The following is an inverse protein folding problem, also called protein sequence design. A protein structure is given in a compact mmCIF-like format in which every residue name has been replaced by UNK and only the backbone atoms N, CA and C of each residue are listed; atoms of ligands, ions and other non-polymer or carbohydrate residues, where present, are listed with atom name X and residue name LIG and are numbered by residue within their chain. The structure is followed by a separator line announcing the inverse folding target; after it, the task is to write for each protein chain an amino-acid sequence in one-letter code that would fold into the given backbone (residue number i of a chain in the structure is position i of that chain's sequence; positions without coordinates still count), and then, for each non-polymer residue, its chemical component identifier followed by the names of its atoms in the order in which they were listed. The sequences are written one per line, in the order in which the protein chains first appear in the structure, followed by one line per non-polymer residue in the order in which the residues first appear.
data_IF_576119598223
#
_entry.id   IF_576119598223
#
_cell.length_a   1.000
_cell.length_b   1.000
_cell.length_c   1.000
_cell.angle_alpha   90.00
_cell.angle_beta   90.00
_cell.angle_gamma   90.00
#
_symmetry.space_group_name_H-M   'P 1'
#
loop_
_entity.id
_entity.type
_entity.pdbx_description
1 polymer ?
#
# COMPACT_ATOMS: atom_id res chain seq x y z
N UNK A 1 10.25 36.38 78.55
CA UNK A 1 10.19 34.91 78.00
C UNK A 1 9.00 34.68 76.86
N UNK A 2 8.42 35.72 76.07
CA UNK A 2 7.08 35.92 74.79
C UNK A 2 8.43 35.63 73.47
N UNK A 3 9.45 35.88 73.46
CA UNK A 3 10.21 36.14 72.12
C UNK A 3 10.48 34.88 71.37
N UNK A 4 10.15 33.41 72.30
CA UNK A 4 10.60 32.22 71.62
C UNK A 4 9.51 31.79 71.67
N UNK A 5 8.11 31.80 71.87
CA UNK A 5 7.25 31.22 71.45
C UNK A 5 7.17 31.56 70.36
N UNK A 6 7.13 32.35 69.80
CA UNK A 6 6.72 33.01 67.92
C UNK A 6 7.29 32.22 66.94
N UNK A 7 8.52 32.03 67.39
CA UNK A 7 9.66 31.34 65.89
C UNK A 7 8.97 29.69 65.91
N UNK A 8 8.42 29.06 66.75
CA UNK A 8 7.51 27.36 66.57
C UNK A 8 7.13 27.58 65.75
N UNK A 9 5.51 28.24 65.88
CA UNK A 9 4.71 28.04 65.06
C UNK A 9 5.09 28.47 62.90
N UNK A 10 5.96 28.81 63.13
CA UNK A 10 6.09 29.15 61.55
C UNK A 10 6.91 28.33 60.78
N UNK A 11 7.44 27.61 61.59
CA UNK A 11 8.22 26.37 61.25
C UNK A 11 7.55 25.54 60.97
N UNK A 12 6.31 25.00 61.69
CA UNK A 12 5.21 23.54 61.01
C UNK A 12 4.41 24.70 59.80
N UNK A 13 3.92 25.59 59.68
CA UNK A 13 2.74 25.97 58.69
C UNK A 13 3.72 25.85 56.98
N UNK A 14 5.09 25.93 57.51
CA UNK A 14 6.40 25.88 55.96
C UNK A 14 6.12 24.48 55.20
N UNK A 15 5.83 23.36 56.12
CA UNK A 15 6.33 22.10 55.91
C UNK A 15 5.22 21.46 55.00
N UNK A 16 3.97 22.28 55.50
CA UNK A 16 2.68 21.12 54.93
C UNK A 16 2.31 22.03 53.94
N UNK A 17 2.91 23.64 53.40
CA UNK A 17 2.71 23.88 52.29
C UNK A 17 3.37 23.39 51.37
N UNK A 18 4.66 23.10 51.46
CA UNK A 18 5.73 22.55 50.89
C UNK A 18 5.26 20.91 50.53
N UNK A 19 5.02 20.04 51.27
CA UNK A 19 4.31 18.69 50.72
C UNK A 19 3.49 18.66 50.19
N UNK A 20 1.89 19.63 50.22
CA UNK A 20 1.45 19.94 49.29
C UNK A 20 1.26 20.46 47.68
N UNK A 21 2.17 21.01 47.81
CA UNK A 21 2.99 21.50 46.37
C UNK A 21 3.64 20.66 45.53
N UNK A 22 4.78 19.62 46.47
CA UNK A 22 5.39 17.93 46.36
C UNK A 22 4.23 17.60 45.69
N UNK A 23 3.16 17.06 46.37
CA UNK A 23 1.72 16.25 46.26
C UNK A 23 0.90 16.42 44.97
N UNK A 24 0.79 17.90 44.71
CA UNK A 24 0.16 18.16 43.36
C UNK A 24 1.09 18.31 41.82
N UNK A 25 2.37 18.59 42.52
CA UNK A 25 3.53 18.31 40.99
C UNK A 25 3.74 17.08 40.84
N UNK A 26 3.34 16.18 41.84
CA UNK A 26 3.92 14.67 41.30
C UNK A 26 2.48 13.74 40.95
N UNK A 27 1.01 14.45 41.25
CA UNK A 27 -0.02 14.50 40.41
C UNK A 27 0.23 14.96 38.83
N UNK A 28 0.62 16.12 38.54
CA UNK A 28 0.76 16.54 37.53
C UNK A 28 1.68 16.05 36.65
N UNK A 29 2.81 15.10 36.68
CA UNK A 29 3.74 14.70 36.14
C UNK A 29 3.03 13.15 35.20
N UNK A 30 1.84 12.43 35.81
CA UNK A 30 1.21 11.29 35.41
C UNK A 30 0.86 11.07 34.41
N UNK A 31 0.13 12.30 33.64
CA UNK A 31 0.00 12.51 32.09
C UNK A 31 0.66 11.78 31.22
N UNK A 32 1.06 10.45 32.04
CA UNK A 32 1.81 9.55 30.53
C UNK A 32 0.93 9.60 29.07
N UNK A 33 1.44 10.86 28.54
CA UNK A 33 0.21 10.60 26.90
C UNK A 33 0.61 9.47 26.73
N UNK A 34 -0.32 8.29 26.82
CA UNK A 34 -0.25 7.21 26.10
C UNK A 34 -0.16 7.90 24.45
N UNK A 35 0.32 8.02 23.97
CA UNK A 35 1.24 8.02 22.63
C UNK A 35 0.59 6.57 21.93
N UNK A 36 -0.78 6.71 21.69
CA UNK A 36 -1.35 5.75 20.83
C UNK A 36 -0.42 5.56 19.38
N UNK A 37 0.85 4.95 19.35
CA UNK A 37 1.45 4.81 17.82
C UNK A 37 0.36 4.52 17.13
N UNK A 38 -0.08 5.17 16.15
CA UNK A 38 -0.85 5.32 15.35
C UNK A 38 -0.34 3.86 14.43
N UNK A 39 -0.71 2.52 14.63
CA UNK A 39 -0.40 1.50 13.73
C UNK A 39 -0.83 1.77 12.15
N UNK A 40 0.28 2.29 11.54
CA UNK A 40 0.06 2.04 9.86
C UNK A 40 0.05 0.91 9.61
N UNK A 41 -1.29 0.17 9.19
CA UNK A 41 -1.40 -0.94 9.42
C UNK A 41 -2.16 -1.14 8.58
N UNK A 42 -2.98 -1.45 6.79
CA UNK A 42 -3.90 -1.80 6.07
C UNK A 42 -4.08 -3.34 6.08
N UNK A 43 -5.21 -3.64 6.07
CA UNK A 43 -5.06 -5.31 5.73
C UNK A 43 -4.00 -6.48 6.51
N UNK A 44 -3.58 -5.89 7.28
CA UNK A 44 -2.84 -7.08 8.03
C UNK A 44 -1.23 -6.36 8.26
N UNK A 45 -1.19 -5.49 7.00
CA UNK A 45 0.40 -5.30 7.02
C UNK A 45 0.61 -4.12 7.00
N UNK A 46 2.17 -3.44 7.27
CA UNK A 46 2.70 -1.78 8.02
C UNK A 46 2.86 -1.32 6.90
N UNK A 47 2.85 0.06 6.57
CA UNK A 47 3.40 0.91 5.47
C UNK A 47 3.60 2.04 6.49
N UNK A 48 4.30 3.05 5.61
CA UNK A 48 4.84 4.30 5.31
C UNK A 48 4.19 4.79 4.77
N UNK A 49 3.55 5.90 4.95
CA UNK A 49 3.89 7.41 4.10
C UNK A 49 4.99 8.27 3.79
N UNK A 50 5.53 8.35 2.93
CA UNK A 50 6.85 8.92 2.17
C UNK A 50 6.24 10.82 2.10
N UNK A 51 5.05 10.61 2.36
CA UNK A 51 4.47 12.06 1.63
C UNK A 51 4.34 12.80 0.08
N UNK A 52 4.62 11.38 -0.69
CA UNK A 52 4.65 11.53 -1.87
C UNK A 52 3.42 12.41 -2.74
N UNK A 53 3.66 13.12 -3.70
CA UNK A 53 2.33 13.34 -4.38
C UNK A 53 1.10 12.48 -4.72
N UNK A 54 1.49 11.14 -4.87
CA UNK A 54 0.59 10.06 -5.45
C UNK A 54 -0.25 9.69 -4.62
N UNK A 55 -0.02 9.99 -3.36
CA UNK A 55 -0.41 9.59 -2.18
C UNK A 55 0.26 8.01 -1.72
N UNK A 56 0.73 7.16 -2.31
CA UNK A 56 1.39 5.96 -2.78
C UNK A 56 1.89 5.35 -1.14
N UNK A 57 1.06 4.64 -0.52
CA UNK A 57 1.85 3.97 1.03
C UNK A 57 2.56 2.74 -0.01
N UNK A 58 3.66 3.10 1.01
CA UNK A 58 4.90 1.76 0.84
C UNK A 58 4.47 0.73 2.10
N UNK A 59 4.92 -0.36 1.70
CA UNK A 59 4.97 -1.30 2.85
C UNK A 59 6.12 -1.23 3.66
N UNK A 60 6.28 -1.50 4.32
CA UNK A 60 7.55 -1.71 5.55
C UNK A 60 8.25 -3.04 5.13
N UNK A 61 7.94 -3.98 4.68
CA UNK A 61 8.71 -5.06 4.63
C UNK A 61 8.72 -5.68 2.92
N UNK A 62 9.25 -6.52 2.42
CA UNK A 62 8.62 -7.38 0.92
C UNK A 62 7.76 -8.62 1.06
N UNK A 63 6.91 -8.77 0.53
CA UNK A 63 6.47 -10.07 0.00
C UNK A 63 7.15 -11.16 0.90
N UNK A 64 6.76 -12.09 1.89
CA UNK A 64 7.02 -13.30 2.57
C UNK A 64 8.46 -12.79 3.44
N UNK A 65 8.45 -11.14 4.01
CA UNK A 65 9.42 -11.62 4.33
C UNK A 65 8.78 -10.93 6.21
N UNK A 66 9.44 -10.47 7.17
CA UNK A 66 8.70 -10.63 8.12
C UNK A 66 9.66 -9.76 9.21
N UNK A 67 10.63 -8.54 8.56
CA UNK A 67 10.97 -7.47 8.90
C UNK A 67 11.59 -6.75 7.85
N UNK A 68 11.62 -5.55 7.94
CA UNK A 68 12.19 -4.37 6.92
C UNK A 68 13.53 -4.86 6.04
N UNK A 69 14.64 -5.60 6.71
CA UNK A 69 16.01 -5.97 5.88
C UNK A 69 16.00 -7.13 5.56
N UNK A 70 14.72 -8.05 5.82
CA UNK A 70 14.42 -9.19 5.16
C UNK A 70 14.57 -8.80 3.73
N UNK A 71 15.01 -10.20 2.83
CA UNK A 71 15.11 -10.04 1.38
C UNK A 71 13.41 -10.63 0.92
N UNK A 72 12.77 -11.56 1.99
CA UNK A 72 11.52 -12.24 1.47
C UNK A 72 11.59 -13.09 0.24
N UNK A 73 10.62 -13.04 -0.46
CA UNK A 73 10.61 -14.03 -2.04
C UNK A 73 10.84 -13.32 -2.81
N UNK A 74 11.32 -14.54 -4.09
CA UNK A 74 11.57 -13.65 -5.24
C UNK A 74 10.14 -14.23 -6.49
N UNK A 75 10.19 -13.53 -7.16
CA UNK A 75 8.83 -13.85 -8.11
C UNK A 75 9.64 -13.34 -9.52
N UNK A 76 9.17 -14.35 -10.50
CA UNK A 76 9.44 -13.79 -11.76
C UNK A 76 8.37 -13.27 -12.74
N UNK A 77 8.57 -12.19 -13.50
CA UNK A 77 7.76 -11.25 -13.33
C UNK A 77 6.24 -11.93 -13.94
N UNK A 78 5.08 -11.31 -13.41
CA UNK A 78 3.70 -12.34 -13.60
C UNK A 78 3.16 -13.67 -12.73
N UNK A 79 4.49 -14.10 -12.18
CA UNK A 79 4.15 -15.75 -11.10
C UNK A 79 4.14 -14.99 -9.84
N UNK A 80 3.09 -15.34 -9.39
CA UNK A 80 2.17 -15.44 -8.04
C UNK A 80 3.17 -16.00 -6.97
N UNK A 81 3.91 -17.06 -7.04
CA UNK A 81 4.18 -18.12 -6.23
C UNK A 81 5.88 -18.19 -6.67
N UNK A 82 6.67 -17.96 -5.29
CA UNK A 82 8.28 -18.24 -5.33
C UNK A 82 8.58 -19.96 -6.40
N UNK A 83 9.57 -19.83 -6.36
CA UNK A 83 10.61 -21.18 -6.93
C UNK A 83 11.49 -21.25 -6.96
N UNK A 84 12.47 -22.77 -6.72
CA UNK A 84 13.50 -22.69 -6.49
C UNK A 84 14.55 -22.58 -7.13
N UNK A 85 14.07 -22.42 -9.25
CA UNK A 85 14.74 -22.58 -9.86
C UNK A 85 14.04 -21.43 -11.03
N UNK A 86 15.37 -20.69 -11.10
CA UNK A 86 14.60 -19.14 -12.32
C UNK A 86 15.44 -19.32 -13.65
N UNK A 87 14.63 -20.04 -14.45
CA UNK A 87 15.23 -20.35 -16.31
C UNK A 87 14.01 -19.85 -16.90
N UNK A 88 14.71 -19.87 -18.22
CA UNK A 88 13.68 -19.31 -19.19
C UNK A 88 12.94 -19.87 -19.28
N UNK A 89 12.84 -21.89 -19.40
CA UNK A 89 12.49 -22.70 -19.90
C UNK A 89 11.21 -22.63 -18.49
N UNK A 90 11.22 -22.40 -17.42
CA UNK A 90 10.65 -22.78 -16.18
C UNK A 90 9.79 -21.93 -15.79
N UNK A 91 9.63 -20.67 -16.97
CA UNK A 91 9.11 -19.63 -16.99
C UNK A 91 7.76 -19.77 -17.18
N UNK A 92 6.27 -19.78 -16.61
CA UNK A 92 5.00 -19.82 -16.77
C UNK A 92 4.94 -19.37 -18.16
N UNK A 93 5.38 -18.21 -18.75
CA UNK A 93 4.62 -17.61 -19.72
C UNK A 93 5.78 -17.69 -20.98
N UNK A 94 6.65 -18.27 -20.85
CA UNK A 94 7.68 -18.80 -22.18
C UNK A 94 6.97 -19.12 -23.04
N UNK A 95 7.48 -19.21 -24.31
CA UNK A 95 6.54 -19.66 -25.95
C UNK A 95 7.92 -20.17 -26.79
N UNK A 96 9.00 -19.45 -26.11
CA UNK A 96 10.63 -19.95 -27.34
C UNK A 96 10.90 -18.60 -27.48
N UNK A 97 11.90 -18.69 -28.51
CA UNK A 97 12.26 -17.80 -29.52
C UNK A 97 12.26 -17.51 -30.65
N UNK A 98 12.39 -16.29 -30.59
CA UNK A 98 12.21 -15.90 -32.06
C UNK A 98 13.69 -15.34 -32.83
N UNK A 99 14.06 -15.59 -33.95
CA UNK A 99 14.86 -14.83 -34.66
C UNK A 99 14.70 -13.68 -35.88
N UNK A 100 15.74 -12.73 -35.30
CA UNK A 100 15.58 -11.62 -36.02
C UNK A 100 16.45 -11.85 -36.86
N UNK A 101 16.82 -11.46 -38.67
CA UNK A 101 17.58 -11.54 -39.37
C UNK A 101 18.68 -10.32 -39.06
N UNK A 102 19.75 -10.81 -39.19
CA UNK A 102 20.85 -10.01 -38.23
C UNK A 102 21.29 -9.28 -36.83
N UNK A 103 19.96 -9.77 -35.89
CA UNK A 103 20.15 -9.47 -35.04
C UNK A 103 19.92 -11.13 -34.06
N UNK A 104 20.27 -11.07 -32.98
CA UNK A 104 20.27 -12.09 -31.91
C UNK A 104 19.02 -12.86 -31.51
N UNK A 105 18.29 -13.67 -31.23
CA UNK A 105 17.11 -14.29 -30.59
C UNK A 105 16.81 -13.56 -29.43
N UNK A 106 15.18 -13.14 -29.60
CA UNK A 106 14.40 -12.66 -28.53
C UNK A 106 13.29 -13.66 -27.68
N UNK A 107 13.43 -13.63 -26.08
CA UNK A 107 12.28 -14.52 -25.70
C UNK A 107 10.99 -14.15 -26.05
N UNK A 108 10.44 -15.18 -26.77
CA UNK A 108 8.84 -14.89 -26.46
C UNK A 108 8.03 -15.37 -25.49
N UNK A 109 7.66 -14.33 -24.96
CA UNK A 109 6.50 -14.32 -24.02
C UNK A 109 5.29 -14.67 -24.40
N UNK A 110 3.90 -14.86 -23.38
CA UNK A 110 2.99 -14.79 -23.22
C UNK A 110 2.29 -13.28 -23.53
N UNK A 111 1.31 -12.62 -23.49
CA UNK A 111 1.04 -11.41 -23.36
C UNK A 111 0.07 -11.47 -22.21
N UNK A 112 0.74 -11.36 -20.91
CA UNK A 112 -0.23 -11.02 -20.04
C UNK A 112 -0.87 -9.41 -19.10
N UNK A 113 -0.91 -8.39 -20.63
CA UNK A 113 -0.99 -6.90 -20.09
C UNK A 113 0.47 -6.18 -20.07
N UNK A 114 0.44 -5.16 -20.40
CA UNK A 114 1.36 -4.52 -20.23
C UNK A 114 1.44 -3.76 -18.99
N UNK A 115 0.46 -3.33 -17.95
CA UNK A 115 0.55 -3.27 -16.80
C UNK A 115 -0.60 -4.57 -16.07
N UNK A 116 0.25 -4.88 -15.22
CA UNK A 116 -0.27 -6.45 -14.33
C UNK A 116 -0.46 -5.60 -12.35
N UNK A 117 0.18 -4.62 -12.64
CA UNK A 117 -0.72 -4.27 -10.69
C UNK A 117 -1.89 -4.24 -10.68
N UNK A 118 -2.48 -5.16 -9.28
CA UNK A 118 -3.93 -5.45 -8.86
C UNK A 118 -4.31 -6.65 -9.58
N UNK A 119 -4.01 -7.30 -10.65
CA UNK A 119 -4.81 -8.32 -11.45
C UNK A 119 -4.27 -9.87 -10.98
N UNK A 120 -4.80 -10.64 -11.38
CA UNK A 120 -3.91 -12.31 -11.03
C UNK A 120 -2.87 -12.22 -11.43
N UNK A 121 -2.49 -11.28 -12.41
CA UNK A 121 -0.90 -11.54 -11.95
C UNK A 121 0.32 -10.92 -11.46
N UNK A 122 -0.40 -10.18 -10.02
CA UNK A 122 0.19 -9.37 -9.30
C UNK A 122 0.42 -10.18 -8.04
N UNK A 123 1.60 -10.43 -7.70
CA UNK A 123 2.01 -11.63 -6.55
C UNK A 123 1.45 -10.67 -5.16
N UNK A 124 2.13 -9.88 -4.99
CA UNK A 124 1.19 -8.40 -3.98
C UNK A 124 -0.05 -9.03 -3.76
N UNK A 125 -1.26 -8.76 -5.19
CA UNK A 125 -2.79 -8.41 -5.00
C UNK A 125 -2.73 -10.24 -4.46
N UNK A 126 -2.10 -11.17 -4.92
CA UNK A 126 -2.43 -12.32 -4.52
C UNK A 126 -2.11 -12.73 -3.53
N UNK A 127 -0.90 -12.66 -2.49
CA UNK A 127 -0.31 -13.19 -1.67
C UNK A 127 -0.76 -12.14 -0.28
N UNK A 128 -1.31 -10.56 -0.85
CA UNK A 128 -1.42 -10.25 1.06
C UNK A 128 -3.22 -9.47 0.94
N UNK A 129 -3.54 -9.92 -0.63
CA UNK A 129 -5.04 -9.28 -1.56
C UNK A 129 -5.58 -8.05 -0.73
N UNK A 130 -6.38 -7.41 -0.49
CA UNK A 130 -7.14 -5.97 -0.38
C UNK A 130 -6.75 -5.28 -1.41
N UNK A 131 -6.47 -4.31 -1.20
CA UNK A 131 -6.13 -2.97 -2.48
C UNK A 131 -4.16 -3.27 -2.74
N UNK A 132 -3.55 -3.99 -1.92
CA UNK A 132 -2.14 -4.38 -2.11
C UNK A 132 -1.63 -4.43 -3.38
N UNK A 133 -0.31 -4.22 -3.88
CA UNK A 133 -0.17 -4.87 -5.34
C UNK A 133 0.91 -4.15 -6.16
N UNK A 134 1.97 -4.53 -6.90
CA UNK A 134 3.00 -4.08 -7.52
C UNK A 134 3.18 -2.51 -7.69
N UNK A 135 4.32 -1.73 -7.48
CA UNK A 135 4.23 -0.84 -7.75
C UNK A 135 4.18 -0.50 -9.25
N UNK A 136 4.03 0.99 -9.66
CA UNK A 136 3.88 0.64 -11.14
C UNK A 136 5.72 1.83 -11.34
N UNK A 137 5.77 2.01 -12.68
CA UNK A 137 7.12 2.50 -13.14
C UNK A 137 7.38 4.25 -12.45
N UNK A 138 5.70 4.33 -12.41
CA UNK A 138 6.07 6.31 -11.98
C UNK A 138 6.09 6.45 -10.82
N UNK A 139 5.40 5.96 -10.07
CA UNK A 139 5.37 5.08 -8.44
C UNK A 139 7.00 5.27 -8.09
N UNK A 140 8.17 3.85 -8.89
CA UNK A 140 8.91 4.02 -8.49
C UNK A 140 10.05 5.24 -8.93
N UNK A 141 9.22 6.05 -10.20
CA UNK A 141 10.34 7.46 -10.53
C UNK A 141 9.91 8.54 -9.79
N UNK A 142 9.04 8.78 -9.29
CA UNK A 142 8.08 9.23 -8.00
C UNK A 142 9.41 9.22 -6.20
N UNK A 143 9.35 8.52 -6.23
CA UNK A 143 10.23 7.81 -5.13
C UNK A 143 11.89 8.05 -5.33
N UNK A 144 12.34 7.60 -7.10
CA UNK A 144 13.65 8.30 -7.09
C UNK A 144 14.06 9.40 -7.30
N UNK A 145 13.06 10.56 -7.96
CA UNK A 145 13.08 11.79 -7.97
C UNK A 145 13.08 12.60 -6.71
N UNK A 146 11.88 12.45 -6.30
CA UNK A 146 11.40 13.54 -4.91
C UNK A 146 12.23 12.91 -3.50
N UNK A 147 12.74 11.93 -3.66
CA UNK A 147 13.55 11.43 -2.30
C UNK A 147 14.97 11.17 -1.97
N UNK A 148 15.36 12.31 -1.09
CA UNK A 148 17.38 12.27 -1.23
C UNK A 148 17.31 10.19 -0.35
N UNK A 149 18.48 9.80 -0.78
CA UNK A 149 18.39 8.41 -0.52
C UNK A 149 19.97 8.11 0.39
N UNK A 150 19.66 6.98 0.94
CA UNK A 150 21.50 6.90 1.23
C UNK A 150 21.71 5.55 1.52
N UNK A 151 22.60 5.03 0.88
CA UNK A 151 23.19 3.45 0.88
C UNK A 151 23.79 3.32 2.15
N UNK A 152 23.10 2.05 3.21
CA UNK A 152 23.86 1.85 4.57
C UNK A 152 23.21 0.47 5.23
N UNK A 153 23.90 0.26 6.07
CA UNK A 153 23.86 -1.39 6.29
C UNK A 153 23.07 -1.16 7.96
N UNK A 154 22.35 -1.79 7.63
CA UNK A 154 20.98 -1.41 9.04
C UNK A 154 21.01 -3.72 9.42
N UNK A 155 21.40 -3.70 10.40
CA UNK A 155 21.95 -5.16 11.30
C UNK A 155 22.17 -5.62 9.95
N UNK A 156 23.47 -5.77 9.55
CA UNK A 156 24.32 -6.39 8.86
C UNK A 156 23.69 -6.49 7.50
N UNK A 157 22.71 -6.03 7.03
CA UNK A 157 22.08 -5.77 5.89
C UNK A 157 22.26 -4.47 5.18
N UNK A 158 22.98 -4.68 4.02
CA UNK A 158 23.01 -3.52 3.04
C UNK A 158 21.59 -3.55 2.27
N UNK A 159 21.37 -2.02 2.26
CA UNK A 159 20.31 -1.76 1.38
C UNK A 159 20.35 0.30 1.81
N UNK A 160 19.24 0.49 0.46
CA UNK A 160 18.93 1.67 0.36
C UNK A 160 17.89 2.43 1.31
N UNK A 161 18.12 3.68 2.08
CA UNK A 161 17.38 4.41 2.71
C UNK A 161 16.67 5.70 2.06
N UNK A 162 15.41 6.01 1.43
CA UNK A 162 14.63 6.66 1.44
C UNK A 162 14.50 7.88 1.96
N UNK A 163 14.16 9.16 2.14
CA UNK A 163 13.65 9.83 2.47
C UNK A 163 13.22 11.20 2.28
N UNK A 164 12.54 11.79 2.17
CA UNK A 164 11.49 12.94 1.94
C UNK A 164 11.51 13.78 3.08
N UNK A 165 11.31 14.79 2.19
CA UNK A 165 11.40 16.27 2.82
C UNK A 165 10.04 16.66 3.56
N UNK A 166 9.00 16.29 3.40
CA UNK A 166 7.91 16.44 3.31
C UNK A 166 7.36 16.00 4.79
N UNK A 167 7.89 15.24 5.43
CA UNK A 167 8.26 14.04 6.81
C UNK A 167 9.02 13.35 7.47
N UNK A 168 9.41 12.93 8.41
CA UNK A 168 10.35 12.68 8.93
C UNK A 168 10.05 10.68 8.21
N UNK A 169 9.62 10.48 7.46
CA UNK A 169 9.26 8.83 7.68
C UNK A 169 10.50 8.42 6.29
N UNK A 170 10.68 7.61 6.50
CA UNK A 170 12.00 6.72 5.70
C UNK A 170 11.16 5.61 5.07
N UNK A 171 12.07 5.07 4.07
CA UNK A 171 11.87 4.06 3.25
C UNK A 171 12.71 2.72 3.09
N UNK A 172 13.31 2.06 3.87
CA UNK A 172 14.24 0.77 3.60
C UNK A 172 14.04 0.05 2.89
N UNK A 173 14.99 -0.54 1.55
CA UNK A 173 15.10 -1.23 0.69
C UNK A 173 16.38 -2.16 0.80
N UNK A 174 16.04 -3.75 1.33
CA UNK A 174 17.49 -4.35 1.55
C UNK A 174 17.56 -4.60 0.15
N UNK A 175 19.13 -4.62 -0.27
CA UNK A 175 19.77 -5.13 -1.26
C UNK A 175 19.77 -6.87 -1.93
N UNK A 176 18.55 -7.11 -1.90
CA UNK A 176 18.08 -8.39 -2.40
C UNK A 176 19.05 -9.14 -3.29
N UNK A 177 19.31 -8.68 -4.09
CA UNK A 177 19.97 -9.08 -5.43
C UNK A 177 18.50 -9.56 -6.42
N UNK A 178 19.28 -10.73 -6.86
CA UNK A 178 17.94 -11.96 -7.48
C UNK A 178 18.19 -12.80 -7.51
N UNK A 179 17.39 -13.70 -8.22
CA UNK A 179 17.21 -15.28 -8.36
C UNK A 179 17.40 -15.44 -9.77
N UNK A 180 18.08 -16.03 -10.17
CA UNK A 180 18.58 -16.63 -11.47
C UNK A 180 19.61 -18.05 -11.49
N UNK A 181 18.79 -19.03 -11.62
CA UNK A 181 19.64 -20.53 -11.79
C UNK A 181 20.29 -21.21 -12.86
N UNK A 182 20.17 -19.84 -14.27
CA UNK A 182 21.31 -20.36 -15.56
C UNK A 182 22.65 -20.56 -15.24
N UNK A 183 22.99 -20.01 -14.16
CA UNK A 183 24.82 -19.81 -13.98
C UNK A 183 24.86 -20.98 -12.98
N UNK A 184 23.90 -21.41 -11.90
CA UNK A 184 24.35 -22.51 -11.38
C UNK A 184 24.23 -22.18 -10.03
N UNK A 185 23.65 -20.93 -9.86
CA UNK A 185 23.73 -20.28 -8.42
C UNK A 185 22.02 -19.75 -8.45
N UNK A 186 21.45 -19.73 -6.92
CA UNK A 186 20.26 -19.41 -7.30
C UNK A 186 19.75 -17.88 -6.92
N UNK A 187 20.87 -17.44 -6.15
CA UNK A 187 20.89 -15.90 -5.37
C UNK A 187 22.11 -15.32 -5.78
N UNK A 188 22.34 -14.27 -6.49
CA UNK A 188 23.30 -13.00 -7.10
C UNK A 188 23.24 -11.91 -6.03
N UNK A 189 24.24 -11.23 -5.97
CA UNK A 189 24.66 -10.18 -5.30
C UNK A 189 23.46 -9.67 -4.26
N UNK A 190 23.16 -10.53 -3.19
CA UNK A 190 22.60 -10.12 -2.04
C UNK A 190 23.98 -9.43 -1.04
N UNK A 191 23.25 -8.05 -0.52
CA UNK A 191 23.97 -7.32 0.44
C UNK A 191 24.71 -6.27 -0.83
N UNK A 192 24.84 -6.21 -2.02
CA UNK A 192 25.23 -5.49 -2.69
C UNK A 192 24.56 -4.50 -4.22
N UNK A 193 23.36 -5.26 -4.26
CA UNK A 193 22.59 -4.67 -5.71
C UNK A 193 21.35 -5.20 -4.51
N UNK A 194 19.82 -4.02 -4.70
CA UNK A 194 18.99 -4.34 -4.99
C UNK A 194 18.38 -4.23 -6.57
N UNK A 195 17.18 -5.00 -6.57
CA UNK A 195 16.56 -5.54 -7.91
C UNK A 195 15.44 -5.43 -7.15
N UNK A 196 14.24 -4.52 -7.83
CA UNK A 196 12.64 -4.83 -7.70
C UNK A 196 11.90 -4.65 -8.53
N UNK A 197 10.37 -5.71 -8.97
CA UNK A 197 9.90 -5.58 -9.98
C UNK A 197 8.66 -4.53 -9.62
N UNK A 198 8.75 -3.75 -10.89
CA UNK A 198 7.35 -2.84 -11.30
C UNK A 198 6.27 -3.93 -12.01
N UNK A 199 5.22 -3.00 -11.99
CA UNK A 199 4.15 -4.26 -12.39
C UNK A 199 3.82 -3.82 -13.90
N UNK A 200 4.76 -2.83 -14.28
CA UNK A 200 4.90 -2.27 -15.73
C UNK A 200 5.62 -3.16 -16.96
N UNK A 201 5.30 -3.34 -17.64
CA UNK A 201 5.67 -4.18 -19.23
C UNK A 201 6.54 -3.24 -19.85
N UNK A 202 8.19 -3.41 -20.03
CA UNK A 202 9.16 -2.26 -21.25
C UNK A 202 8.10 -2.83 -22.52
N UNK A 203 8.09 -1.56 -22.62
CA UNK A 203 7.93 -1.17 -24.47
C UNK A 203 9.68 -0.91 -24.67
N UNK A 204 9.78 -1.47 -26.03
CA UNK A 204 11.24 -0.97 -26.23
C UNK A 204 10.46 -0.55 -28.01
N UNK A 205 11.02 1.11 -28.32
CA UNK A 205 10.51 1.58 -29.19
C UNK A 205 10.71 0.85 -30.36
N UNK A 206 10.09 0.90 -31.73
CA UNK A 206 10.32 0.27 -32.80
C UNK A 206 10.91 -1.19 -32.65
N UNK A 207 10.74 -2.00 -31.82
CA UNK A 207 10.67 -3.49 -31.52
C UNK A 207 8.96 -4.06 -32.23
N UNK A 208 9.25 -5.33 -32.27
CA UNK A 208 7.83 -6.29 -32.52
C UNK A 208 7.19 -5.91 -31.54
N UNK A 209 5.23 -6.11 -31.71
CA UNK A 209 4.59 -6.21 -30.89
C UNK A 209 4.25 -7.02 -29.67
N UNK A 210 5.69 -8.21 -30.30
CA UNK A 210 5.56 -9.44 -29.65
C UNK A 210 6.96 -9.82 -28.64
N UNK A 211 7.79 -8.72 -28.75
CA UNK A 211 9.18 -8.09 -27.99
C UNK A 211 8.31 -7.81 -26.72
N UNK A 212 8.25 -8.34 -25.72
CA UNK A 212 7.84 -8.38 -24.63
C UNK A 212 8.39 -9.35 -23.51
N UNK A 213 9.67 -9.58 -23.59
CA UNK A 213 10.07 -10.14 -22.66
C UNK A 213 11.32 -9.86 -21.57
N UNK A 214 11.04 -8.38 -21.22
CA UNK A 214 11.74 -7.40 -20.23
C UNK A 214 10.19 -6.98 -19.36
N UNK A 215 10.57 -6.56 -18.35
CA UNK A 215 9.22 -5.14 -17.40
C UNK A 215 10.25 -4.84 -16.78
N UNK A 216 9.62 -3.52 -16.24
CA UNK A 216 10.45 -2.03 -15.68
C UNK A 216 10.41 -2.78 -14.18
N UNK A 217 11.85 -2.33 -13.58
CA UNK A 217 12.31 -2.51 -12.33
C UNK A 217 12.68 -1.21 -11.68
N UNK A 218 13.11 -1.41 -10.38
CA UNK A 218 14.03 -0.81 -9.63
C UNK A 218 15.48 -1.28 -9.20
N UNK A 219 16.64 -0.39 -9.48
CA UNK A 219 17.55 -0.94 -9.38
C UNK A 219 18.71 -0.61 -8.28
N UNK A 220 19.20 -0.89 -7.75
CA UNK A 220 20.33 -0.04 -6.70
C UNK A 220 21.05 -0.43 -6.08
N UNK A 221 22.45 0.38 -5.82
CA UNK A 221 23.30 -0.39 -5.56
C UNK A 221 23.92 1.25 -4.48
N UNK A 222 25.69 1.15 -4.50
CA UNK A 222 26.25 2.24 -3.60
C UNK A 222 26.45 3.24 -4.65
N UNK A 223 26.31 3.21 -5.73
CA UNK A 223 25.88 4.13 -6.65
C UNK A 223 24.59 5.08 -6.85
N UNK A 224 23.66 4.75 -5.88
CA UNK A 224 22.35 4.87 -6.01
C UNK A 224 21.21 4.38 -6.81
N UNK A 225 20.14 4.76 -6.36
CA UNK A 225 18.88 4.14 -7.50
C UNK A 225 18.64 4.61 -9.15
N UNK A 226 18.16 3.40 -9.72
CA UNK A 226 17.86 3.75 -11.15
C UNK A 226 16.72 3.11 -11.49
N UNK A 227 15.78 3.08 -12.55
CA UNK A 227 14.78 2.45 -13.16
C UNK A 227 15.70 2.31 -14.24
N UNK A 228 15.23 0.84 -14.67
CA UNK A 228 15.88 0.02 -15.60
C UNK A 228 14.74 -1.30 -15.90
N UNK A 229 15.22 -1.82 -16.65
CA UNK A 229 14.37 -2.92 -17.32
C UNK A 229 14.82 -4.46 -17.08
N UNK A 230 14.32 -5.48 -16.73
CA UNK A 230 15.28 -6.60 -16.81
C UNK A 230 14.26 -7.71 -17.51
N UNK A 231 14.74 -9.18 -18.27
CA UNK A 231 14.47 -10.07 -18.64
C UNK A 231 13.10 -10.70 -17.62
N UNK A 232 11.77 -11.05 -17.79
CA UNK A 232 10.71 -11.36 -16.80
C UNK A 232 10.94 -12.81 -16.01
N UNK A 233 12.13 -13.74 -16.97
CA UNK A 233 12.17 -14.86 -16.28
C UNK A 233 12.80 -14.84 -15.01
N UNK A 234 13.26 -13.72 -14.46
CA UNK A 234 14.28 -13.23 -13.64
C UNK A 234 13.41 -13.13 -12.13
N UNK A 235 14.52 -14.06 -11.15
CA UNK A 235 13.35 -13.97 -9.46
C UNK A 235 13.75 -12.45 -8.95
N UNK A 236 13.06 -11.50 -8.83
CA UNK A 236 13.11 -10.27 -8.09
C UNK A 236 12.06 -9.98 -6.81
N UNK A 237 12.64 -9.49 -5.91
CA UNK A 237 11.68 -9.62 -4.68
C UNK A 237 10.56 -8.21 -5.38
N UNK A 238 9.38 -8.40 -4.30
CA UNK A 238 8.35 -6.97 -4.65
C UNK A 238 8.31 -6.40 -2.90
N UNK A 239 8.23 -4.79 -3.48
CA UNK A 239 7.99 -4.23 -2.31
C UNK A 239 6.38 -3.51 -2.45
N UNK A 240 5.53 -4.12 -2.19
CA UNK A 240 4.15 -3.52 -1.92
C UNK A 240 3.81 -2.27 -2.22
N UNK A 241 2.81 -1.80 -2.68
CA UNK A 241 2.36 -0.29 -2.46
C UNK A 241 0.85 -0.73 -2.23
N UNK A 242 -0.16 0.52 -2.22
CA UNK A 242 -1.48 1.09 -1.82
C UNK A 242 -1.52 2.24 -2.07
N UNK A 243 -2.48 2.74 -2.99
CA UNK A 243 -2.38 3.84 -2.98
C UNK A 243 -4.43 4.33 -2.12
N UNK A 244 -4.28 4.70 -1.40
CA UNK A 244 -5.63 4.94 -0.79
C UNK A 244 -6.42 5.55 -1.87
N UNK A 245 -5.80 6.73 -3.12
CA UNK A 245 -6.79 7.42 -3.47
C UNK A 245 -7.55 6.75 -4.90
N UNK A 246 -6.49 5.06 -5.33
CA UNK A 246 -6.84 4.67 -6.43
C UNK A 246 -8.24 3.62 -5.48
N UNK A 247 -9.40 3.86 -6.31
CA UNK A 247 -10.05 3.07 -6.05
C UNK A 247 -10.33 2.09 -6.93
N UNK A 248 -10.23 0.88 -6.28
CA UNK A 248 -9.98 -0.37 -6.96
C UNK A 248 -10.48 -0.78 -8.29
N UNK A 249 -10.00 -1.31 -9.56
CA UNK A 249 -10.47 -1.26 -10.75
C UNK A 249 -11.65 -2.20 -10.29
N UNK A 250 -11.71 -3.48 -9.42
CA UNK A 250 -13.08 -3.89 -8.70
C UNK A 250 -13.88 -2.83 -8.17
N UNK A 251 -13.67 -2.18 -7.83
CA UNK A 251 -14.61 -0.86 -7.24
C UNK A 251 -15.00 0.06 -8.25
N UNK A 252 -14.75 0.19 -9.66
CA UNK A 252 -14.39 1.07 -10.65
C UNK A 252 -15.57 0.30 -11.23
N UNK A 253 -15.21 -0.91 -11.73
CA UNK A 253 -16.28 -1.34 -12.59
C UNK A 253 -17.57 -1.97 -11.69
N UNK A 254 -17.49 -2.06 -10.38
CA UNK A 254 -18.61 -2.31 -9.29
C UNK A 254 -19.82 -1.01 -9.89
N UNK A 255 -18.73 0.03 -9.24
CA UNK A 255 -19.36 1.13 -9.03
C UNK A 255 -19.78 1.87 -10.48
N UNK A 256 -19.48 1.72 -11.21
CA UNK A 256 -20.18 2.14 -13.05
C UNK A 256 -21.19 1.03 -13.24
N UNK A 257 -21.41 -0.46 -12.56
CA UNK A 257 -22.77 -0.66 -12.58
C UNK A 257 -23.95 -0.84 -11.97
N UNK A 258 -24.05 -0.23 -10.89
CA UNK A 258 -24.77 0.01 -9.85
C UNK A 258 -25.55 1.30 -10.31
N UNK A 259 -26.68 1.69 -10.20
CA UNK A 259 -27.20 2.89 -10.61
C UNK A 259 -27.82 2.93 -9.72
N UNK A 260 -28.43 4.14 -8.81
CA UNK A 260 -29.37 4.43 -7.81
C UNK A 260 -30.15 5.67 -8.00
N UNK A 261 -31.47 5.49 -8.07
CA UNK A 261 -32.11 7.04 -8.50
C UNK A 261 -33.06 6.87 -7.44
N UNK A 262 -33.57 8.24 -6.68
CA UNK A 262 -34.52 8.21 -6.13
C UNK A 262 -35.68 8.86 -6.87
N UNK A 263 -37.26 8.25 -6.59
CA UNK A 263 -38.24 8.27 -7.32
C UNK A 263 -39.52 7.92 -6.42
N UNK A 264 -40.47 8.80 -6.12
CA UNK A 264 -41.85 8.76 -5.32
C UNK A 264 -41.78 7.99 -4.30
N UNK A 265 -40.53 8.14 -3.56
CA UNK A 265 -40.65 7.42 -2.19
C UNK A 265 -39.74 6.28 -2.41
N UNK A 266 -39.08 6.05 -3.16
CA UNK A 266 -38.51 4.60 -3.01
C UNK A 266 -36.94 5.22 -4.16
N UNK A 267 -35.95 4.30 -3.68
CA UNK A 267 -34.78 3.91 -3.99
C UNK A 267 -34.51 2.82 -5.38
N UNK A 268 -34.37 3.05 -6.39
CA UNK A 268 -34.33 2.10 -7.09
C UNK A 268 -32.30 2.01 -7.61
N UNK A 269 -32.79 0.58 -7.94
CA UNK A 269 -30.77 -0.26 -8.07
C UNK A 269 -31.09 -0.90 -9.59
N UNK A 270 -29.96 -0.75 -10.02
CA UNK A 270 -30.11 -1.02 -11.98
C UNK A 270 -29.50 -2.34 -11.50
N UNK A 271 -28.75 -3.28 -10.14
CA UNK A 271 -28.38 -4.10 -9.61
C UNK A 271 -28.81 -4.64 -8.67
N UNK A 272 -28.45 -5.82 -7.37
CA UNK A 272 -28.86 -6.05 -6.28
C UNK A 272 -27.71 -6.85 -5.95
N UNK A 273 -26.77 -7.65 -7.32
CA UNK A 273 -26.83 -8.95 -6.76
C UNK A 273 -25.08 -8.81 -6.26
N UNK A 274 -24.49 -7.40 -5.75
CA UNK A 274 -23.93 -7.26 -4.97
C UNK A 274 -23.88 -6.44 -3.93
N UNK A 275 -24.80 -6.12 -3.51
CA UNK A 275 -25.23 -5.54 -1.85
C UNK A 275 -26.54 -6.51 -0.97
N UNK A 276 -25.75 -6.38 0.06
CA UNK A 276 -27.14 -6.81 1.22
C UNK A 276 -27.48 -5.71 2.37
N UNK A 277 -26.86 -4.64 1.76
CA UNK A 277 -27.55 -3.24 2.60
C UNK A 277 -27.71 -2.22 2.47
N UNK A 278 -28.54 -1.58 2.86
CA UNK A 278 -28.55 0.15 2.74
C UNK A 278 -28.16 1.16 3.45
N UNK A 279 -27.42 1.90 3.22
CA UNK A 279 -27.03 3.35 4.63
C UNK A 279 -27.93 4.57 4.05
N UNK A 280 -28.67 5.68 4.73
CA UNK A 280 -28.58 7.23 3.65
C UNK A 280 -28.38 7.80 5.00
N UNK A 281 -27.86 8.41 4.64
CA UNK A 281 -27.28 9.08 5.89
C UNK A 281 -27.56 10.51 4.72
N UNK A 282 -27.52 11.94 6.19
CA UNK A 282 -28.03 13.52 6.18
C UNK A 282 -26.63 13.97 5.77
N UNK A 283 -26.11 15.50 5.42
CA UNK A 283 -24.74 16.02 4.83
C UNK A 283 -24.29 16.41 6.00
N UNK A 284 -24.72 15.86 7.57
CA UNK A 284 -24.03 15.91 8.98
C UNK A 284 -23.92 14.24 9.07
N UNK A 285 -23.56 13.28 8.53
CA UNK A 285 -22.67 11.88 8.50
C UNK A 285 -23.97 11.28 9.46
N UNK A 286 -25.09 11.94 9.62
CA UNK A 286 -25.62 11.08 10.88
C UNK A 286 -26.93 9.84 9.78
N UNK A 287 -27.20 8.75 9.85
CA UNK A 287 -27.81 7.82 9.51
C UNK A 287 -29.31 8.03 9.45
N UNK A 288 -30.13 8.51 8.49
CA UNK A 288 -31.63 9.09 8.34
C UNK A 288 -32.27 7.51 8.00
N UNK A 289 -31.91 6.32 7.70
CA UNK A 289 -32.28 5.17 6.85
C UNK A 289 -31.38 4.30 7.02
N UNK A 290 -32.03 2.71 7.47
CA UNK A 290 -31.03 1.46 6.47
C UNK A 290 -32.20 0.54 6.48
N UNK A 291 -31.40 -0.74 5.68
CA UNK A 291 -32.11 -1.38 5.18
C UNK A 291 -31.73 -2.61 4.72
N UNK A 292 -31.42 -3.71 4.82
CA UNK A 292 -31.55 -4.86 3.85
C UNK A 292 -31.86 -4.77 2.67
N UNK A 293 -30.90 -5.41 1.82
CA UNK A 293 -31.52 -5.31 0.25
C UNK A 293 -31.89 -6.58 -0.23
N UNK A 294 -32.77 -6.73 -0.34
CA UNK A 294 -33.66 -7.54 -1.10
C UNK A 294 -34.31 -7.28 -2.65
N UNK A 295 -34.45 -6.75 -2.63
CA UNK A 295 -35.17 -6.04 -4.07
C UNK A 295 -34.32 -5.15 -4.77
N UNK A 296 -34.86 -4.66 -6.25
CA UNK A 296 -34.14 -3.76 -6.78
C UNK A 296 -34.93 -1.87 -6.42
N UNK A 297 -35.95 -2.29 -5.95
CA UNK A 297 -37.07 -1.37 -5.33
C UNK A 297 -36.82 -1.14 -3.93
N UNK A 298 -36.28 -0.08 -3.28
CA UNK A 298 -36.47 0.12 -1.61
C UNK A 298 -36.97 1.43 -1.21
N UNK A 299 -38.64 0.86 -0.79
CA UNK A 299 -39.33 2.04 -0.01
C UNK A 299 -38.67 2.62 1.01
N UNK A 300 -38.32 4.20 0.65
CA UNK A 300 -37.67 4.64 2.37
C UNK A 300 -38.85 5.78 2.60
N UNK A 301 -38.31 6.06 3.90
CA UNK A 301 -39.66 7.70 4.36
C UNK A 301 -39.14 8.42 3.76
N UNK A 302 -40.39 9.48 4.07
CA UNK A 302 -40.41 10.61 3.53
C UNK A 302 -39.27 11.36 4.21
N UNK A 303 -38.15 12.01 3.28
CA UNK A 303 -37.22 12.29 3.75
C UNK A 303 -37.71 14.29 3.02
N UNK A 304 -36.42 15.31 4.01
CA UNK A 304 -36.82 16.77 3.83
C UNK A 304 -36.10 16.97 2.23
N UNK A 305 -36.57 18.16 1.65
CA UNK A 305 -35.88 18.10 0.65
C UNK A 305 -34.73 18.50 1.06
N UNK A 306 -33.41 18.01 0.46
CA UNK A 306 -31.96 18.10 0.64
C UNK A 306 -31.31 17.39 0.26
N UNK A 307 -29.65 17.33 0.24
CA UNK A 307 -28.61 16.34 0.15
C UNK A 307 -28.37 15.30 1.31
N UNK A 308 -28.28 14.36 0.31
CA UNK A 308 -28.08 12.68 0.62
C UNK A 308 -27.09 12.29 0.25
N UNK A 309 -26.38 11.07 0.87
CA UNK A 309 -25.60 10.29 0.69
C UNK A 309 -26.08 8.60 0.89
N UNK A 310 -26.64 7.93 -0.24
CA UNK A 310 -26.53 6.50 -0.07
C UNK A 310 -25.59 5.79 -0.29
N UNK A 311 -24.94 4.58 0.42
CA UNK A 311 -24.04 4.07 0.61
C UNK A 311 -24.87 2.94 0.59
N UNK A 312 -24.36 2.03 -0.58
CA UNK A 312 -24.52 -0.24 -0.49
C UNK A 312 -23.07 -0.65 -0.14
N UNK A 313 -23.78 -1.41 0.80
CA UNK A 313 -22.88 -2.80 1.69
C UNK A 313 -23.33 -3.80 1.28
N UNK A 314 -21.96 -4.09 0.76
CA UNK A 314 -21.87 -6.00 1.06
C UNK A 314 -20.77 -6.40 1.96
N UNK A 315 -21.14 -7.75 2.80
CA UNK A 315 -20.33 -8.27 4.15
C UNK A 315 -19.42 -6.81 4.69
N UNK A 316 -20.23 -6.27 5.37
CA UNK A 316 -20.09 -5.04 6.20
C UNK A 316 -18.94 -4.35 5.38
N UNK A 317 -18.27 -3.87 4.18
CA UNK A 317 -18.25 -2.93 3.42
C UNK A 317 -19.22 -2.35 2.20
N UNK A 318 -18.37 -0.84 2.30
CA UNK A 318 -19.04 -0.43 1.03
C UNK A 318 -18.94 -0.72 0.17
N UNK A 319 -20.00 -0.42 -0.87
CA UNK A 319 -19.67 -1.21 -2.40
C UNK A 319 -20.07 -0.37 -3.64
N UNK A 320 -20.70 0.40 -2.91
CA UNK A 320 -20.96 1.98 -4.06
C UNK A 320 -22.04 2.87 -2.91
N UNK A 321 -21.50 4.28 -3.58
CA UNK A 321 -21.86 5.65 -2.68
C UNK A 321 -21.93 6.33 -4.09
N UNK A 322 -23.67 7.21 -3.56
CA UNK A 322 -24.12 7.87 -4.47
C UNK A 322 -24.69 9.17 -3.96
N UNK A 323 -24.43 10.56 -4.10
CA UNK A 323 -25.57 11.71 -3.98
C UNK A 323 -26.39 11.36 -4.08
N UNK A 324 -27.62 11.92 -3.40
CA UNK A 324 -29.13 12.15 -4.09
C UNK A 324 -29.11 13.24 -3.41
N UNK A 325 -30.09 13.88 -4.10
CA UNK A 325 -30.89 15.41 -4.29
C UNK A 325 -32.73 15.11 -3.99
N UNK A 326 -32.91 15.04 -3.62
CA UNK A 326 -34.41 15.82 -2.52
C UNK A 326 -35.33 16.94 -3.16
N UNK A 327 -35.85 17.29 -4.03
CA UNK A 327 -36.41 18.63 -4.50
C UNK A 327 -37.79 18.84 -3.65
#
# INVERSE_FOLDING_TARGET
MEKIFLKSLNIRNRGIYTLKLCQLFILSTMFVSISYAQTNVIDGHEYVDMGLPSGTLWATCNIGAESSIDFGDYFAWGETEPKEEYTNENYKFFEGYKEIPGVAYYMLCTNIGENICGTEYDAARVKWGGRWRLPTYEEIGELVRLCWNKWEEVDGIWGIRFHHGANENTLFLPAAGYADTNQGKTYHFQNWKGVYWTGILEKVEGAPDDHISSAMDLSFGSGGPSRTSSIRTLGYPIRPVINPRETGIDDITYRRNIRMAYRDGSIELSSIENCDHIYILNICGQSVFSSPVSAKNIDVPQFSKGVYICTLIKQGKSVHTQKIIIK
#
